data_IF_995627112235
#
_entry.id   IF_995627112235
#
_cell.length_a   1.000
_cell.length_b   1.000
_cell.length_c   1.000
_cell.angle_alpha   90.00
_cell.angle_beta   90.00
_cell.angle_gamma   90.00
#
_symmetry.space_group_name_H-M   'P 1'
#
loop_
_entity.id
_entity.type
_entity.pdbx_description
1 polymer ?
#
# COMPACT_ATOMS: atom_id res chain seq x y z
N UNK A 1 -19.31 -0.79 17.44
CA UNK A 1 -19.76 -0.31 17.13
C UNK A 1 -19.56 -2.21 16.07
N UNK A 2 -19.87 -1.85 15.22
CA UNK A 2 -19.62 -3.68 14.50
C UNK A 2 -18.73 -3.34 13.25
N UNK A 3 -18.09 -3.84 12.72
CA UNK A 3 -16.92 -4.03 11.52
C UNK A 3 -17.80 -3.62 10.00
N UNK A 4 -18.89 -3.57 9.84
CA UNK A 4 -19.74 -3.42 8.95
C UNK A 4 -20.22 -1.91 9.03
N UNK A 5 -21.04 -1.41 10.76
CA UNK A 5 -21.40 -0.17 10.61
C UNK A 5 -20.24 0.76 10.54
N UNK A 6 -18.70 0.35 10.85
CA UNK A 6 -17.61 0.92 10.63
C UNK A 6 -17.65 0.98 9.34
N UNK A 7 -17.19 0.00 8.59
CA UNK A 7 -17.33 0.51 6.48
C UNK A 7 -17.80 1.10 6.39
N UNK A 8 -19.24 0.71 6.52
CA UNK A 8 -20.15 2.16 6.13
C UNK A 8 -19.92 3.30 6.09
N UNK A 9 -19.62 4.03 7.53
CA UNK A 9 -19.17 5.23 7.75
C UNK A 9 -18.23 5.52 7.00
N UNK A 10 -16.94 4.64 7.43
CA UNK A 10 -15.66 4.96 6.10
C UNK A 10 -16.27 5.50 4.96
N UNK A 11 -17.16 4.14 4.23
CA UNK A 11 -17.76 4.73 2.54
C UNK A 11 -18.11 6.28 2.67
N UNK A 12 -19.01 6.17 3.82
CA UNK A 12 -19.50 7.70 3.52
C UNK A 12 -18.77 9.16 3.71
N UNK A 13 -17.39 8.62 4.47
CA UNK A 13 -16.82 9.79 4.60
C UNK A 13 -15.73 9.60 3.53
N UNK A 14 -15.16 8.93 2.82
CA UNK A 14 -14.67 8.66 1.48
C UNK A 14 -15.33 9.10 0.68
N UNK A 15 -16.47 9.15 -0.06
CA UNK A 15 -17.65 9.05 -0.75
C UNK A 15 -17.73 11.08 -0.55
N UNK A 16 -17.80 11.65 0.60
CA UNK A 16 -18.03 13.33 0.87
C UNK A 16 -16.91 13.44 0.73
N UNK A 17 -15.62 13.17 0.61
CA UNK A 17 -14.02 13.79 0.10
C UNK A 17 -14.16 13.68 -1.56
N UNK A 18 -14.72 12.35 -2.14
CA UNK A 18 -14.68 12.47 -3.59
C UNK A 18 -15.88 13.78 -4.06
N UNK A 19 -16.48 14.04 -3.33
CA UNK A 19 -17.28 15.44 -3.72
C UNK A 19 -17.67 16.59 -3.35
N UNK A 20 -15.97 16.66 -3.04
CA UNK A 20 -15.73 17.82 -2.01
C UNK A 20 -16.27 18.26 -1.12
N UNK A 21 -17.07 17.76 -0.28
CA UNK A 21 -17.78 17.78 1.00
C UNK A 21 -17.30 17.85 2.07
N UNK A 22 -16.22 18.53 2.56
CA UNK A 22 -15.52 18.74 3.38
C UNK A 22 -16.04 18.97 4.68
N UNK A 23 -16.59 19.48 4.95
CA UNK A 23 -17.49 20.02 6.36
C UNK A 23 -18.25 18.41 6.61
N UNK A 24 -18.81 17.85 5.60
CA UNK A 24 -19.81 16.68 5.66
C UNK A 24 -18.93 14.97 6.26
N UNK A 25 -17.81 15.47 5.61
CA UNK A 25 -16.66 14.38 5.73
C UNK A 25 -15.90 14.97 7.26
N UNK A 26 -15.66 16.08 7.42
CA UNK A 26 -15.41 16.49 8.84
C UNK A 26 -16.49 16.17 9.92
N UNK A 27 -17.64 16.23 9.70
CA UNK A 27 -18.97 15.67 10.89
C UNK A 27 -18.64 14.17 10.62
N UNK A 28 -18.82 13.42 9.94
CA UNK A 28 -18.44 11.57 10.16
C UNK A 28 -17.75 11.33 11.07
N UNK A 29 -16.14 11.70 10.61
CA UNK A 29 -15.31 11.97 11.24
C UNK A 29 -15.15 12.05 13.24
N UNK A 30 -15.78 13.88 12.86
CA UNK A 30 -16.08 13.84 14.39
C UNK A 30 -17.15 13.34 15.10
N UNK A 31 -17.82 12.55 14.78
CA UNK A 31 -18.51 11.17 15.03
C UNK A 31 -18.01 10.08 15.56
N UNK A 32 -16.68 9.59 14.78
CA UNK A 32 -16.52 7.96 14.91
C UNK A 32 -15.08 8.41 15.57
N UNK A 33 -14.49 9.59 16.04
CA UNK A 33 -13.54 9.68 17.29
C UNK A 33 -13.46 9.48 18.53
N UNK A 34 -15.02 9.73 19.18
CA UNK A 34 -15.43 9.12 20.64
C UNK A 34 -15.69 7.72 20.60
N UNK A 35 -15.42 7.05 19.63
CA UNK A 35 -16.30 5.50 19.86
C UNK A 35 -14.61 4.89 19.94
N UNK A 36 -15.49 3.98 20.66
CA UNK A 36 -13.77 2.73 20.61
C UNK A 36 -14.03 1.94 19.97
N UNK A 37 -12.91 2.14 18.73
CA UNK A 37 -12.24 1.32 17.69
C UNK A 37 -11.09 0.78 17.84
N UNK A 38 -10.81 -0.18 16.91
CA UNK A 38 -9.82 -1.05 17.23
C UNK A 38 -8.25 0.03 16.70
N UNK A 39 -6.98 -0.08 16.73
CA UNK A 39 -6.12 0.22 16.51
C UNK A 39 -6.05 0.41 14.79
N UNK A 40 -6.76 -0.91 13.73
CA UNK A 40 -6.63 -0.35 12.38
C UNK A 40 -8.11 0.32 12.29
N UNK A 41 -8.83 0.56 12.75
CA UNK A 41 -10.08 1.25 12.75
C UNK A 41 -9.84 2.88 13.18
N UNK A 42 -8.74 3.29 14.57
CA UNK A 42 -8.33 4.56 14.95
C UNK A 42 -7.47 5.09 13.57
N UNK A 43 -6.28 4.14 13.30
CA UNK A 43 -5.47 4.66 12.45
C UNK A 43 -6.38 5.01 10.94
N UNK A 44 -6.84 4.38 10.06
CA UNK A 44 -8.20 4.61 9.19
C UNK A 44 -9.04 5.87 9.34
N UNK A 45 -9.35 6.03 10.44
CA UNK A 45 -10.02 7.41 11.49
C UNK A 45 -9.03 8.82 10.62
N UNK A 46 -7.71 8.16 11.57
CA UNK A 46 -6.58 9.49 11.99
C UNK A 46 -6.44 9.54 10.06
N UNK A 47 -6.33 9.21 9.44
CA UNK A 47 -5.78 9.14 8.22
C UNK A 47 -6.94 10.28 6.85
N UNK A 48 -8.37 9.47 7.17
CA UNK A 48 -9.45 10.31 6.48
C UNK A 48 -9.45 11.66 7.67
N UNK A 49 -9.19 11.92 8.60
CA UNK A 49 -8.77 13.29 9.25
C UNK A 49 -7.69 14.09 8.65
N UNK A 50 -7.02 13.79 8.49
CA UNK A 50 -5.39 14.16 7.71
C UNK A 50 -5.93 14.45 6.80
N UNK A 51 -6.49 13.94 5.38
CA UNK A 51 -6.72 14.50 4.14
C UNK A 51 -7.81 15.25 4.62
N UNK A 52 -8.99 15.44 5.16
CA UNK A 52 -9.94 16.27 5.21
C UNK A 52 -9.34 17.55 5.63
N UNK A 53 -8.49 17.42 6.93
CA UNK A 53 -8.17 18.77 6.91
C UNK A 53 -6.97 19.45 5.98
N UNK A 54 -6.40 19.07 5.69
CA UNK A 54 -5.15 19.56 4.44
C UNK A 54 -6.09 20.05 3.58
N UNK A 55 -7.35 18.87 3.20
CA UNK A 55 -7.80 19.57 2.11
C UNK A 55 -9.06 21.08 2.03
N UNK A 56 -9.10 20.59 3.61
CA UNK A 56 -10.01 22.17 4.05
C UNK A 56 -8.73 23.15 4.35
N UNK A 57 -7.76 23.09 4.10
CA UNK A 57 -6.03 24.02 4.36
C UNK A 57 -6.43 23.98 5.58
N UNK A 58 -6.54 23.55 6.51
CA UNK A 58 -6.43 23.25 8.58
C UNK A 58 -5.27 22.40 8.76
N UNK A 59 -3.61 22.84 7.82
CA UNK A 59 -2.96 22.25 7.78
C UNK A 59 -2.10 21.90 9.41
N UNK A 60 -2.41 22.58 10.22
CA UNK A 60 -1.78 22.13 11.86
C UNK A 60 -2.99 21.46 12.49
N UNK A 61 -3.72 20.86 12.17
CA UNK A 61 -4.73 19.86 12.23
C UNK A 61 -4.68 18.85 11.32
N UNK A 62 -4.11 18.69 10.03
CA UNK A 62 -3.69 17.62 9.89
C UNK A 62 -2.50 17.05 10.41
N UNK A 63 -1.31 17.81 10.49
CA UNK A 63 0.02 17.99 10.72
C UNK A 63 -0.54 16.94 12.28
N UNK A 64 -1.14 17.57 13.29
CA UNK A 64 -1.81 16.66 14.31
C UNK A 64 -2.00 14.85 14.39
N UNK A 65 -3.16 15.31 13.51
CA UNK A 65 -3.48 13.54 13.08
C UNK A 65 -2.81 12.58 12.60
N UNK A 66 -2.22 12.89 11.73
CA UNK A 66 -0.74 12.45 11.17
C UNK A 66 -0.04 12.09 12.30
N UNK A 67 0.55 12.83 13.22
CA UNK A 67 1.31 12.90 14.28
C UNK A 67 0.65 11.53 15.35
N UNK A 68 -0.66 11.71 15.63
CA UNK A 68 -1.39 10.94 16.04
C UNK A 68 -1.12 9.27 15.56
N UNK A 69 -1.25 9.61 13.69
CA UNK A 69 -1.53 8.02 13.02
C UNK A 69 -0.21 7.40 13.13
N UNK A 70 0.79 8.31 13.39
CA UNK A 70 2.12 7.34 12.57
C UNK A 70 3.02 7.11 14.62
N UNK A 71 2.15 7.53 15.32
CA UNK A 71 2.48 7.12 16.57
C UNK A 71 1.93 5.82 16.81
N UNK A 72 0.94 6.02 16.40
CA UNK A 72 0.28 4.54 16.52
C UNK A 72 0.37 3.39 15.79
N UNK A 73 0.27 3.51 14.09
CA UNK A 73 1.01 2.64 13.11
C UNK A 73 2.20 3.41 12.68
N UNK A 74 3.42 3.24 12.74
CA UNK A 74 4.86 4.26 12.72
C UNK A 74 5.42 3.70 11.12
N UNK A 75 4.06 2.35 10.55
CA UNK A 75 4.58 2.12 9.37
C UNK A 75 3.54 2.29 8.14
N UNK A 76 2.41 3.17 8.72
CA UNK A 76 1.66 3.42 7.98
C UNK A 76 2.08 4.34 6.54
N UNK A 77 2.10 3.49 5.49
CA UNK A 77 2.30 4.19 4.34
C UNK A 77 1.83 5.18 3.49
N UNK A 78 0.12 4.94 3.74
CA UNK A 78 -0.68 6.56 3.26
C UNK A 78 -0.47 7.52 3.98
N UNK A 79 -0.46 7.28 5.66
CA UNK A 79 0.37 8.40 6.63
C UNK A 79 1.28 9.49 5.67
N UNK A 80 2.28 8.77 5.73
CA UNK A 80 3.46 9.46 5.20
C UNK A 80 3.28 9.93 4.03
N UNK A 81 2.57 9.56 2.82
CA UNK A 81 2.01 9.71 1.70
C UNK A 81 1.24 10.99 2.09
N UNK A 82 0.36 11.02 3.15
CA UNK A 82 -0.41 12.42 3.18
C UNK A 82 0.43 13.37 3.77
N UNK A 83 1.56 13.01 4.86
CA UNK A 83 2.13 13.58 5.39
C UNK A 83 2.86 14.57 4.27
N UNK A 84 3.37 13.42 3.52
CA UNK A 84 4.49 14.64 2.04
C UNK A 84 3.43 15.71 1.62
N UNK A 85 2.16 15.59 1.26
CA UNK A 85 0.76 16.13 0.83
C UNK A 85 0.87 17.10 1.82
N UNK A 86 0.84 17.12 3.15
CA UNK A 86 0.80 18.39 4.34
C UNK A 86 1.72 19.20 3.98
N UNK A 87 3.25 18.80 3.89
CA UNK A 87 4.25 19.24 3.90
C UNK A 87 4.53 20.13 2.59
N UNK A 88 4.23 20.13 1.20
CA UNK A 88 3.95 20.70 0.06
C UNK A 88 3.19 21.21 0.15
N UNK A 89 2.01 21.53 0.72
CA UNK A 89 0.61 22.36 0.95
C UNK A 89 1.43 23.37 1.92
N UNK A 90 2.11 23.91 2.79
CA UNK A 90 2.71 24.69 3.29
C UNK A 90 4.07 25.01 2.79
N UNK A 91 4.54 24.33 1.48
CA UNK A 91 5.75 25.17 0.33
C UNK A 91 7.16 24.57 1.08
N UNK A 92 7.45 23.26 1.94
CA UNK A 92 7.99 22.63 2.36
C UNK A 92 8.47 21.49 1.68
N UNK A 93 9.49 21.69 0.91
CA UNK A 93 9.46 20.62 -0.21
C UNK A 93 10.47 19.72 0.25
N UNK A 94 11.31 20.14 1.14
CA UNK A 94 12.46 19.17 1.84
C UNK A 94 12.01 18.15 2.84
N UNK A 95 11.31 18.05 3.73
CA UNK A 95 10.22 17.35 4.33
C UNK A 95 9.30 16.90 3.63
N UNK A 96 8.46 17.50 2.03
CA UNK A 96 7.78 16.43 1.87
C UNK A 96 8.63 15.35 1.02
N UNK A 97 9.70 15.82 0.14
CA UNK A 97 10.68 14.94 -0.16
C UNK A 97 11.12 13.46 0.90
N UNK A 98 11.07 13.42 1.81
CA UNK A 98 11.17 12.32 2.77
C UNK A 98 10.21 11.76 3.43
N UNK A 99 9.14 12.82 3.12
CA UNK A 99 7.73 11.51 3.66
C UNK A 99 7.75 10.80 2.53
N UNK A 100 7.76 11.16 1.35
CA UNK A 100 7.11 10.40 0.13
C UNK A 100 8.31 9.24 -0.25
N UNK A 101 9.25 9.71 0.06
CA UNK A 101 10.29 8.72 0.17
C UNK A 101 10.17 7.46 1.18
N UNK A 102 9.45 7.64 2.89
CA UNK A 102 8.96 6.87 3.83
C UNK A 102 7.62 6.31 3.29
N UNK A 103 7.10 6.73 2.21
CA UNK A 103 5.77 6.10 2.03
C UNK A 103 5.74 4.79 1.17
N UNK A 104 6.74 4.79 -0.08
CA UNK A 104 6.88 4.30 -0.98
C UNK A 104 7.99 3.13 -0.40
N UNK A 105 8.66 3.63 0.97
CA UNK A 105 9.58 1.89 1.50
C UNK A 105 8.16 1.41 2.57
N UNK A 106 7.21 1.98 3.26
CA UNK A 106 6.08 1.55 3.51
C UNK A 106 5.47 0.81 2.96
N UNK A 107 4.97 1.57 1.86
CA UNK A 107 4.06 1.06 0.80
C UNK A 107 4.23 0.89 -0.34
N UNK A 108 4.94 -0.15 -1.41
CA UNK A 108 5.37 0.47 -2.69
C UNK A 108 4.58 0.59 -3.88
N UNK A 109 3.05 0.09 -3.53
CA UNK A 109 1.90 0.25 -4.26
C UNK A 109 1.27 1.69 -4.76
N UNK A 110 2.05 2.72 -4.09
CA UNK A 110 1.40 3.95 -3.78
C UNK A 110 2.13 4.75 -5.11
N UNK A 111 1.45 4.69 -6.23
CA UNK A 111 2.30 5.56 -7.53
C UNK A 111 2.05 6.87 -7.55
N UNK A 112 0.87 7.23 -6.91
CA UNK A 112 1.51 8.99 -6.28
C UNK A 112 2.32 9.78 -5.85
N UNK A 113 2.79 8.64 -4.61
CA UNK A 113 4.25 8.84 -4.07
C UNK A 113 5.49 8.64 -4.82
N UNK A 114 5.45 7.66 -5.58
CA UNK A 114 6.62 7.47 -7.16
C UNK A 114 6.15 8.67 -7.82
N UNK A 115 4.74 8.95 -8.45
CA UNK A 115 5.25 10.06 -9.51
C UNK A 115 6.38 11.25 -8.84
N UNK A 116 5.47 11.58 -7.49
CA UNK A 116 5.98 12.69 -6.74
C UNK A 116 7.50 12.70 -7.10
N UNK A 117 7.78 11.22 -6.09
CA UNK A 117 9.59 11.08 -6.00
C UNK A 117 10.57 11.18 -7.44
N UNK A 118 9.40 10.72 -8.52
CA UNK A 118 10.22 10.22 -9.92
C UNK A 118 10.52 12.23 -10.12
N UNK A 119 9.66 13.59 -9.97
CA UNK A 119 10.20 14.40 -10.11
C UNK A 119 11.22 15.00 -9.18
N UNK A 120 11.22 14.35 -8.04
CA UNK A 120 12.30 14.64 -7.24
C UNK A 120 13.42 14.80 -8.07
N UNK A 121 13.53 13.32 -8.00
CA UNK A 121 15.08 12.90 -8.56
C UNK A 121 15.40 13.20 -9.91
N UNK A 122 14.21 13.85 -10.82
CA UNK A 122 14.57 14.60 -11.69
C UNK A 122 15.40 16.10 -12.09
N UNK A 123 14.47 16.57 -11.22
CA UNK A 123 15.26 17.98 -10.70
C UNK A 123 16.45 18.06 -10.16
N UNK A 124 16.85 16.80 -9.06
CA UNK A 124 18.07 16.52 -8.71
C UNK A 124 19.09 16.03 -9.42
N UNK A 125 19.06 15.69 -10.84
CA UNK A 125 19.57 14.71 -12.14
C UNK A 125 20.16 13.70 -11.50
N UNK A 126 19.30 13.02 -10.45
CA UNK A 126 19.70 11.55 -9.83
C UNK A 126 19.38 10.29 -10.80
N UNK A 127 20.22 10.31 -11.77
CA UNK A 127 19.68 8.99 -12.95
C UNK A 127 19.49 7.46 -12.86
N UNK A 128 20.18 7.17 -11.49
CA UNK A 128 19.67 6.31 -11.05
C UNK A 128 18.72 5.55 -9.99
N UNK A 129 18.19 6.75 -9.18
CA UNK A 129 17.15 6.76 -8.92
C UNK A 129 15.68 7.52 -9.32
N UNK A 130 16.01 8.08 -10.66
CA UNK A 130 14.97 8.35 -11.78
C UNK A 130 14.37 6.88 -12.41
N UNK A 131 15.38 5.83 -13.25
CA UNK A 131 15.21 5.23 -13.59
C UNK A 131 14.36 4.01 -12.51
N UNK A 132 14.95 3.64 -11.47
CA UNK A 132 14.34 2.73 -10.51
C UNK A 132 12.43 3.26 -9.76
N UNK A 133 12.62 4.70 -10.02
CA UNK A 133 11.04 5.12 -9.49
C UNK A 133 10.03 5.10 -11.01
N UNK A 134 11.15 5.50 -12.33
CA UNK A 134 10.16 4.61 -13.73
C UNK A 134 10.25 3.55 -13.94
N UNK A 135 10.90 2.43 -13.55
CA UNK A 135 10.57 1.37 -13.64
C UNK A 135 9.42 0.98 -12.54
N UNK A 136 9.26 1.29 -11.45
CA UNK A 136 8.53 1.00 -10.33
C UNK A 136 6.69 2.01 -11.14
N UNK A 137 7.30 2.65 -11.30
CA UNK A 137 5.49 3.54 -11.77
C UNK A 137 5.28 2.46 -12.78
N UNK A 138 6.18 1.87 -13.73
CA UNK A 138 5.70 1.43 -14.79
C UNK A 138 4.85 -0.38 -14.49
N UNK A 139 5.67 -0.72 -13.90
CA UNK A 139 5.40 -2.14 -13.14
C UNK A 139 3.78 -1.70 -12.78
N UNK A 140 3.41 -0.50 -11.74
CA UNK A 140 2.56 -0.62 -11.03
C UNK A 140 1.23 0.04 -11.70
N UNK A 141 1.53 0.27 -12.93
CA UNK A 141 0.76 0.72 -13.83
C UNK A 141 0.08 -0.44 -14.89
N UNK A 142 1.14 -1.08 -14.97
CA UNK A 142 1.02 -2.54 -15.99
C UNK A 142 -0.21 -3.40 -15.15
N UNK A 143 -0.38 -3.72 -14.00
CA UNK A 143 -0.97 -4.44 -13.24
C UNK A 143 -2.29 -4.31 -13.50
N UNK A 144 -2.88 -5.35 -13.18
CA UNK A 144 -4.22 -5.39 -13.41
C UNK A 144 -5.02 -4.67 -12.26
N UNK A 145 -6.01 -3.45 -12.22
CA UNK A 145 -6.66 -2.66 -10.88
C UNK A 145 -6.82 -3.40 -9.88
N UNK A 146 -7.35 -4.80 -9.81
CA UNK A 146 -7.79 -5.28 -8.55
C UNK A 146 -6.37 -5.70 -7.65
N UNK A 147 -5.50 -6.15 -9.00
CA UNK A 147 -4.53 -6.33 -7.85
C UNK A 147 -3.00 -5.57 -7.90
N UNK A 148 -3.52 -4.20 -8.02
CA UNK A 148 -2.66 -3.12 -7.83
C UNK A 148 -3.22 -2.84 -6.14
N UNK A 149 -4.99 -2.77 -6.03
CA UNK A 149 -5.45 -2.51 -5.08
C UNK A 149 -5.46 -3.20 -3.67
N UNK A 150 -4.77 -4.60 -4.29
CA UNK A 150 -4.58 -6.18 -3.46
C UNK A 150 -3.14 -5.75 -2.89
N UNK A 151 -2.35 -5.55 -3.59
CA UNK A 151 -0.49 -5.06 -3.30
C UNK A 151 -0.54 -3.89 -1.95
N UNK A 152 -1.64 -3.09 -2.34
CA UNK A 152 -2.06 -1.52 -1.26
C UNK A 152 -2.22 -2.49 -0.04
N UNK A 153 -3.81 -2.99 0.14
CA UNK A 153 -4.36 -3.62 1.15
C UNK A 153 -3.26 -4.46 1.65
N UNK A 154 -2.14 -5.35 1.15
CA UNK A 154 -1.32 -6.32 1.28
C UNK A 154 -0.19 -5.24 2.74
N UNK A 155 0.17 -3.83 1.74
CA UNK A 155 1.06 -3.21 2.79
C UNK A 155 0.70 -2.53 3.71
N UNK A 156 -0.96 -2.70 3.91
CA UNK A 156 -1.34 -1.55 4.94
C UNK A 156 -1.78 -3.01 5.87
N UNK A 157 -1.20 -4.11 6.16
CA UNK A 157 -1.38 -5.62 6.55
C UNK A 157 -2.93 -5.85 6.73
N UNK A 158 -3.78 -5.21 5.53
CA UNK A 158 -5.12 -6.05 5.46
C UNK A 158 -5.12 -7.63 4.84
N UNK A 159 -4.35 -8.54 5.14
CA UNK A 159 -4.03 -9.54 4.64
C UNK A 159 -5.27 -10.49 4.07
N UNK A 160 -6.29 -10.41 4.96
CA UNK A 160 -7.39 -11.38 4.50
C UNK A 160 -8.48 -10.49 3.47
N UNK A 161 -8.00 -9.45 3.75
CA UNK A 161 -8.74 -8.34 2.55
C UNK A 161 -7.85 -8.39 0.77
N UNK A 162 -6.83 -8.27 1.30
CA UNK A 162 -6.04 -8.71 -0.17
C UNK A 162 -6.55 -10.08 -0.87
N UNK A 163 -6.08 -10.68 0.21
CA UNK A 163 -5.85 -12.63 -0.07
C UNK A 163 -7.84 -12.92 -0.85
N UNK A 164 -9.03 -12.10 -0.25
CA UNK A 164 -9.90 -12.03 -1.18
C UNK A 164 -10.06 -11.72 -2.23
N UNK A 165 -9.23 -10.55 -2.50
CA UNK A 165 -9.42 -9.84 -4.13
C UNK A 165 -8.50 -10.15 -5.11
N UNK A 166 -7.29 -11.37 -4.57
CA UNK A 166 -6.62 -12.17 -5.23
C UNK A 166 -7.37 -13.37 -5.63
N UNK A 167 -8.13 -14.34 -4.69
CA UNK A 167 -8.96 -15.10 -5.50
C UNK A 167 -10.31 -14.81 -5.94
N UNK A 168 -10.65 -13.67 -5.85
CA UNK A 168 -11.60 -12.66 -6.94
C UNK A 168 -11.33 -13.15 -8.06
N UNK A 169 -10.44 -12.44 -8.30
CA UNK A 169 -9.65 -12.21 -9.15
C UNK A 169 -9.28 -13.58 -10.32
N UNK A 170 -8.23 -14.23 -9.37
CA UNK A 170 -7.98 -16.17 -9.92
C UNK A 170 -9.60 -16.71 -10.35
N UNK A 171 -10.33 -16.68 -9.54
CA UNK A 171 -11.71 -17.28 -10.09
C UNK A 171 -12.03 -16.81 -11.34
N UNK A 172 -12.14 -15.62 -12.31
CA UNK A 172 -12.41 -14.89 -13.49
C UNK A 172 -11.03 -15.40 -14.35
N UNK A 173 -9.82 -15.28 -13.86
CA UNK A 173 -8.51 -15.66 -14.55
C UNK A 173 -7.70 -16.54 -13.89
N UNK A 174 -7.86 -18.00 -14.34
CA UNK A 174 -7.41 -19.45 -13.62
C UNK A 174 -5.73 -18.87 -12.89
N UNK A 175 -5.33 -18.25 -14.00
CA UNK A 175 -3.99 -17.92 -13.91
C UNK A 175 -3.75 -16.82 -14.27
N UNK A 176 -2.55 -15.92 -13.22
CA UNK A 176 -1.76 -14.60 -12.99
C UNK A 176 -0.33 -14.25 -12.45
N UNK A 177 0.80 -14.01 -13.09
CA UNK A 177 1.81 -14.04 -12.10
C UNK A 177 1.81 -13.78 -10.95
N UNK A 178 1.57 -11.94 -11.23
CA UNK A 178 1.63 -11.25 -9.91
C UNK A 178 0.91 -11.44 -8.83
N UNK A 179 -0.68 -12.08 -9.27
CA UNK A 179 -1.75 -12.76 -8.56
C UNK A 179 -1.30 -13.55 -7.58
N UNK A 180 -0.89 -14.76 -8.03
CA UNK A 180 -0.06 -15.87 -7.80
C UNK A 180 1.32 -15.39 -6.78
N UNK A 181 2.20 -14.80 -7.08
CA UNK A 181 3.00 -13.97 -6.54
C UNK A 181 2.67 -13.06 -5.56
N UNK A 182 1.60 -12.33 -5.29
CA UNK A 182 0.31 -11.73 -4.29
C UNK A 182 0.48 -12.93 -3.87
N UNK A 183 -0.09 -13.41 -3.92
CA UNK A 183 -1.12 -14.70 -3.02
C UNK A 183 0.35 -15.50 -1.55
N UNK A 184 1.28 -15.95 -2.33
CA UNK A 184 2.15 -16.59 -2.27
C UNK A 184 2.92 -15.22 -1.13
N UNK A 185 3.18 -13.98 -1.17
CA UNK A 185 3.67 -13.30 -0.28
C UNK A 185 3.32 -12.70 0.68
N UNK A 186 1.40 -13.06 0.45
CA UNK A 186 0.77 -13.09 1.64
C UNK A 186 0.37 -14.12 2.79
N UNK A 187 0.57 -15.26 2.26
CA UNK A 187 0.90 -16.70 2.77
C UNK A 187 1.99 -16.98 3.60
N UNK A 188 3.46 -16.09 2.92
CA UNK A 188 4.57 -16.42 3.76
C UNK A 188 4.14 -14.99 4.94
N UNK A 189 3.07 -13.68 4.99
CA UNK A 189 2.77 -13.14 6.26
C UNK A 189 2.04 -13.61 7.56
N UNK A 190 0.96 -14.49 6.71
CA UNK A 190 0.45 -15.40 7.04
C UNK A 190 0.94 -17.05 8.14
N UNK A 191 2.27 -16.93 7.42
CA UNK A 191 2.96 -18.16 7.89
C UNK A 191 2.21 -19.73 7.45
N UNK A 192 1.33 -19.49 6.40
CA UNK A 192 1.37 -20.67 5.57
C UNK A 192 2.46 -20.62 4.34
N UNK A 193 3.32 -21.51 4.67
CA UNK A 193 4.87 -21.57 3.87
C UNK A 193 4.50 -22.25 3.12
N UNK A 194 3.70 -23.85 3.39
CA UNK A 194 3.44 -25.08 2.34
C UNK A 194 2.63 -23.96 1.19
N UNK A 195 1.64 -23.70 0.97
CA UNK A 195 1.14 -23.52 -0.19
C UNK A 195 1.53 -21.79 -0.62
N UNK A 196 2.35 -20.79 0.19
CA UNK A 196 3.01 -19.73 -0.68
C UNK A 196 4.29 -20.73 -1.49
N UNK A 197 5.05 -21.35 -0.95
CA UNK A 197 5.92 -22.11 -1.65
C UNK A 197 5.04 -23.05 -2.88
N UNK A 198 4.22 -23.57 -2.68
CA UNK A 198 3.41 -24.36 -3.90
C UNK A 198 2.59 -23.47 -5.12
N UNK A 199 2.00 -22.05 -4.30
CA UNK A 199 2.18 -21.35 -5.55
C UNK A 199 2.82 -20.58 -6.12
N UNK A 200 4.37 -20.59 -5.77
CA UNK A 200 5.65 -19.83 -6.30
C UNK A 200 5.76 -21.16 -7.11
N UNK A 201 6.23 -22.23 -7.08
CA UNK A 201 6.70 -23.82 -8.05
C UNK A 201 5.50 -23.11 -8.70
N UNK A 202 4.36 -23.67 -8.98
CA UNK A 202 3.62 -23.57 -9.77
C UNK A 202 3.25 -21.96 -10.54
N UNK A 203 3.60 -20.98 -10.31
CA UNK A 203 4.15 -19.88 -11.15
C UNK A 203 5.08 -20.04 -11.98
N UNK A 204 6.58 -20.47 -11.34
CA UNK A 204 7.62 -20.71 -11.99
C UNK A 204 7.29 -21.52 -13.41
N UNK A 205 6.62 -22.19 -12.86
CA UNK A 205 5.66 -23.78 -14.00
C UNK A 205 5.27 -22.95 -15.39
N UNK A 206 4.53 -22.48 -14.55
CA UNK A 206 3.33 -21.73 -15.79
C UNK A 206 3.58 -20.43 -16.82
N UNK A 207 5.11 -19.71 -16.23
CA UNK A 207 5.44 -18.77 -16.55
C UNK A 207 6.57 -18.37 -16.57
N UNK A 208 7.55 -19.23 -17.51
CA UNK A 208 9.22 -19.55 -16.99
C UNK A 208 9.77 -18.42 -17.38
N UNK A 209 9.51 -17.61 -18.57
CA UNK A 209 9.97 -16.35 -18.66
C UNK A 209 9.47 -15.01 -17.60
N UNK A 210 9.28 -15.50 -16.91
CA UNK A 210 8.52 -14.37 -15.39
C UNK A 210 9.77 -14.58 -14.35
N UNK A 211 10.82 -13.24 -14.54
CA UNK A 211 12.17 -13.05 -13.66
C UNK A 211 11.44 -12.83 -12.60
N UNK A 212 10.59 -12.42 -12.51
CA UNK A 212 9.93 -11.87 -10.72
C UNK A 212 9.27 -12.85 -10.58
N UNK A 213 8.31 -13.87 -11.22
CA UNK A 213 8.13 -14.90 -10.27
C UNK A 213 9.18 -16.51 -9.84
N UNK A 214 10.17 -15.89 -10.69
CA UNK A 214 11.62 -16.98 -10.52
C UNK A 214 12.14 -16.29 -9.20
N UNK A 215 12.44 -14.71 -9.42
CA UNK A 215 13.17 -14.39 -7.96
C UNK A 215 12.17 -14.34 -6.94
N UNK A 216 10.73 -14.05 -7.13
CA UNK A 216 9.81 -14.97 -5.90
C UNK A 216 9.67 -16.40 -4.76
N UNK A 217 10.27 -16.88 -5.76
CA UNK A 217 10.08 -18.53 -5.83
C UNK A 217 11.52 -18.56 -4.77
N UNK A 218 12.40 -18.12 -5.33
CA UNK A 218 14.11 -17.91 -4.85
C UNK A 218 14.52 -17.81 -3.44
N UNK A 219 13.32 -16.27 -3.41
CA UNK A 219 13.44 -15.58 -2.10
C UNK A 219 12.83 -16.33 -0.90
N UNK A 220 11.70 -17.34 -1.59
CA UNK A 220 10.66 -18.11 -0.65
C UNK A 220 11.57 -19.04 -0.09
N UNK A 221 12.06 -19.95 -0.88
CA UNK A 221 12.83 -21.45 -0.95
C UNK A 221 14.29 -20.73 0.36
N UNK A 222 14.96 -19.51 0.00
CA UNK A 222 16.33 -19.45 0.77
C UNK A 222 15.73 -18.81 2.08
N UNK A 223 14.16 -18.00 2.53
CA UNK A 223 13.74 -17.72 3.60
C UNK A 223 13.40 -19.24 4.48
N UNK A 224 12.82 -20.52 3.74
CA UNK A 224 12.82 -21.43 4.24
C UNK A 224 14.04 -22.65 4.82
N UNK A 225 15.11 -22.32 4.15
CA UNK A 225 16.30 -22.90 4.46
C UNK A 225 16.83 -23.34 3.01
N UNK A 226 15.58 -23.63 1.89
CA UNK A 226 15.86 -24.99 0.67
C UNK A 226 16.99 -24.48 0.19
N UNK A 227 18.19 -23.52 0.56
CA UNK A 227 19.35 -23.12 -0.26
C UNK A 227 19.44 -23.74 -1.69
N UNK A 228 19.83 -25.06 -2.00
CA UNK A 228 19.42 -25.98 -2.98
C UNK A 228 18.65 -26.10 -3.81
N UNK A 229 17.46 -25.63 -3.86
CA UNK A 229 16.79 -25.38 -4.76
C UNK A 229 16.25 -24.00 -5.21
N UNK A 230 16.83 -22.95 -3.95
CA UNK A 230 16.60 -21.66 -4.73
C UNK A 230 18.03 -21.44 -4.76
N UNK A 231 19.16 -22.09 -5.49
CA UNK A 231 20.25 -22.04 -6.43
C UNK A 231 19.73 -22.69 -7.87
N UNK A 232 19.01 -23.51 -7.55
CA UNK A 232 18.73 -23.98 -9.04
C UNK A 232 17.08 -23.09 -9.92
N UNK A 233 16.36 -22.19 -9.40
CA UNK A 233 15.59 -21.72 -9.32
C UNK A 233 16.21 -20.06 -10.22
N UNK A 234 17.41 -19.98 -9.80
CA UNK A 234 18.36 -18.32 -10.53
C UNK A 234 19.44 -18.95 -11.18
N UNK A 235 19.19 -20.55 -12.28
CA UNK A 235 19.96 -20.59 -12.90
C UNK A 235 18.76 -20.84 -14.71
#
# INVERSE_FOLDING_TARGET
MTTEDFQHQVRAIKQALQRGQLSTAKSYIQDLLPLSLTEQQEAEVLYLAAVTYRLSNQHSDAFKAIDTLLSLRPDYGRGYQELAYCHEAVGDQQNAASAFFKATHFNPALISSWKKLLLIYQNHRDATAEQMASNQIAHLQSLPPPILGAYDLMYEKQFAAAEQVCRQFLAKQKHHPEAMMLLAEIGMQLKVYSDAEFLLESCVELYPDNERAALAYQNVLSKLGKFPEAVNVAQ
#
